data_IF_490665236969
#
_entry.id   IF_490665236969
#
_cell.length_a   1.000
_cell.length_b   1.000
_cell.length_c   1.000
_cell.angle_alpha   90.00
_cell.angle_beta   90.00
_cell.angle_gamma   90.00
#
_symmetry.space_group_name_H-M   'P 1'
#
loop_
_entity.id
_entity.type
_entity.pdbx_description
1 polymer ?
#
# COMPACT_ATOMS: atom_id res chain seq x y z
N UNK A 1 -7.59 -19.91 2.78
CA UNK A 1 -7.42 -20.12 4.10
C UNK A 1 -7.74 -18.72 4.51
N UNK A 2 -6.74 -17.83 4.64
CA UNK A 2 -6.68 -16.53 4.98
C UNK A 2 -7.67 -15.78 4.90
N UNK A 3 -8.34 -15.06 3.61
CA UNK A 3 -9.30 -14.26 3.67
C UNK A 3 -10.33 -14.95 4.37
N UNK A 4 -10.77 -16.14 4.38
CA UNK A 4 -11.87 -17.06 4.70
C UNK A 4 -11.65 -16.80 5.91
N UNK A 5 -10.88 -16.98 7.05
CA UNK A 5 -10.31 -16.82 8.59
C UNK A 5 -10.38 -15.42 9.46
N UNK A 6 -10.14 -14.49 8.06
CA UNK A 6 -10.15 -13.21 8.38
C UNK A 6 -11.48 -12.57 8.46
N UNK A 7 -12.47 -12.81 7.57
CA UNK A 7 -13.49 -12.38 7.29
C UNK A 7 -14.40 -12.77 8.72
N UNK A 8 -14.09 -14.33 8.86
CA UNK A 8 -14.95 -14.84 9.60
C UNK A 8 -14.71 -13.97 11.21
N UNK A 9 -13.31 -13.64 11.50
CA UNK A 9 -12.70 -12.88 12.68
C UNK A 9 -13.48 -11.03 12.79
N UNK A 10 -13.29 -10.78 11.85
CA UNK A 10 -14.10 -9.54 11.55
C UNK A 10 -15.57 -9.58 12.19
N UNK A 11 -16.37 -10.51 11.34
CA UNK A 11 -17.24 -10.29 11.50
C UNK A 11 -18.08 -10.51 13.05
N UNK A 12 -17.68 -11.76 13.61
CA UNK A 12 -17.17 -12.21 15.26
C UNK A 12 -17.12 -11.35 15.91
N UNK A 13 -16.21 -10.15 15.60
CA UNK A 13 -15.66 -8.85 16.46
C UNK A 13 -16.95 -7.47 16.40
N UNK A 14 -17.37 -8.09 14.95
CA UNK A 14 -18.95 -6.85 14.87
C UNK A 14 -20.00 -6.57 16.08
N UNK A 15 -19.82 -7.91 16.47
CA UNK A 15 -21.26 -8.43 17.21
C UNK A 15 -20.19 -8.16 18.84
N UNK A 16 -21.03 -7.17 19.51
CA UNK A 16 -20.23 -7.10 21.28
C UNK A 16 -20.28 -7.95 21.94
N UNK A 17 -21.03 -8.80 21.78
CA UNK A 17 -21.21 -10.22 22.18
C UNK A 17 -20.46 -11.19 21.90
N UNK A 18 -19.73 -11.17 20.90
CA UNK A 18 -18.75 -12.20 20.29
C UNK A 18 -17.61 -11.91 20.46
N UNK A 19 -17.41 -10.63 20.63
CA UNK A 19 -16.32 -9.45 20.35
C UNK A 19 -14.85 -9.70 21.05
N UNK A 20 -15.27 -9.80 22.31
CA UNK A 20 -14.04 -10.79 23.37
C UNK A 20 -13.60 -12.14 22.60
N UNK A 21 -12.23 -12.12 22.98
CA UNK A 21 -11.75 -13.06 22.19
C UNK A 21 -12.00 -14.05 21.42
N UNK A 22 -12.68 -13.18 20.81
CA UNK A 22 -13.02 -13.67 18.95
C UNK A 22 -12.18 -14.57 18.20
N UNK A 23 -10.90 -13.57 17.83
CA UNK A 23 -9.72 -13.81 17.36
C UNK A 23 -8.84 -14.79 18.10
N UNK A 24 -9.02 -15.44 19.46
CA UNK A 24 -8.18 -16.41 19.92
C UNK A 24 -9.03 -17.45 19.45
N UNK A 25 -10.34 -17.51 19.40
CA UNK A 25 -11.41 -18.74 19.48
C UNK A 25 -11.41 -19.01 17.60
N UNK A 26 -10.97 -17.81 17.13
CA UNK A 26 -11.25 -18.59 15.74
C UNK A 26 -10.25 -18.43 15.16
N UNK A 27 -8.78 -18.29 15.82
CA UNK A 27 -7.30 -18.96 15.24
C UNK A 27 -7.30 -20.58 15.82
N UNK A 28 -7.55 -20.80 17.10
CA UNK A 28 -7.80 -21.84 17.77
C UNK A 28 -8.60 -22.91 17.06
N UNK A 29 -9.80 -22.72 16.41
CA UNK A 29 -10.57 -23.91 15.79
C UNK A 29 -9.88 -24.08 14.28
N UNK A 30 -9.04 -22.81 13.90
CA UNK A 30 -8.56 -22.75 12.16
C UNK A 30 -7.58 -23.38 12.01
N UNK A 31 -6.94 -23.88 13.70
CA UNK A 31 -5.20 -23.95 14.04
C UNK A 31 -4.18 -22.99 13.38
N UNK A 32 -4.53 -21.64 13.34
CA UNK A 32 -3.56 -20.85 13.06
C UNK A 32 -3.14 -20.06 14.41
N UNK A 33 -2.07 -19.33 14.33
CA UNK A 33 -1.08 -18.46 15.13
C UNK A 33 -2.25 -17.32 14.78
N UNK A 34 -2.90 -17.00 16.39
CA UNK A 34 -3.33 -15.85 17.20
C UNK A 34 -2.97 -14.40 16.73
N UNK A 35 -1.82 -14.05 16.88
CA UNK A 35 -0.97 -12.81 16.07
C UNK A 35 -1.12 -13.24 14.10
N UNK A 36 -1.17 -14.16 13.70
CA UNK A 36 -0.90 -14.32 12.57
C UNK A 36 -2.84 -13.64 12.09
N UNK A 37 -4.04 -14.16 12.53
CA UNK A 37 -4.94 -13.98 12.60
C UNK A 37 -5.04 -12.12 12.80
N UNK A 38 -4.24 -11.75 14.19
CA UNK A 38 -4.50 -10.75 14.53
C UNK A 38 -4.11 -9.43 13.76
N UNK A 39 -3.29 -9.73 12.56
CA UNK A 39 -2.12 -8.84 12.02
C UNK A 39 -3.09 -8.55 10.62
N UNK A 40 -3.88 -9.91 10.21
CA UNK A 40 -5.12 -9.69 9.10
C UNK A 40 -6.14 -9.06 9.63
N UNK A 41 -6.70 -9.49 10.65
CA UNK A 41 -7.79 -8.87 11.02
C UNK A 41 -7.56 -7.24 11.11
N UNK A 42 -6.50 -6.63 11.18
CA UNK A 42 -6.17 -5.25 11.79
C UNK A 42 -5.99 -4.39 10.67
N UNK A 43 -5.66 -5.65 9.43
CA UNK A 43 -5.22 -4.70 7.49
C UNK A 43 -6.43 -4.65 6.93
N UNK A 44 -7.52 -5.77 7.33
CA UNK A 44 -8.54 -5.30 6.88
C UNK A 44 -9.59 -4.56 7.54
N UNK A 45 -9.84 -4.17 8.69
CA UNK A 45 -10.10 -3.04 9.43
C UNK A 45 -9.90 -1.97 8.66
N UNK A 46 -8.51 -1.66 8.47
CA UNK A 46 -7.85 -0.58 7.65
C UNK A 46 -8.79 -0.63 6.50
N UNK A 47 -7.89 -1.62 5.66
CA UNK A 47 -8.98 -1.68 4.37
C UNK A 47 -10.69 -1.01 4.28
N UNK A 48 -11.17 -1.39 5.09
CA UNK A 48 -12.54 -1.57 5.44
C UNK A 48 -12.68 -0.19 6.03
N UNK A 49 -11.91 1.11 6.33
CA UNK A 49 -11.89 2.11 6.87
C UNK A 49 -12.12 2.38 8.63
N UNK A 50 -12.48 0.81 9.11
CA UNK A 50 -13.46 0.91 10.38
C UNK A 50 -11.48 1.14 11.66
N UNK A 51 -10.76 1.51 11.10
CA UNK A 51 -9.49 1.64 11.70
C UNK A 51 -8.34 2.54 10.97
N UNK A 52 -8.04 3.23 11.48
CA UNK A 52 -7.24 4.21 10.73
C UNK A 52 -5.92 3.71 10.81
N UNK A 53 -5.52 4.33 9.51
CA UNK A 53 -4.43 3.70 8.81
C UNK A 53 -4.23 3.53 7.25
N UNK A 54 -3.13 3.32 6.83
CA UNK A 54 -3.15 3.47 4.69
C UNK A 54 -3.49 1.76 4.32
N UNK A 55 -4.50 2.27 3.83
CA UNK A 55 -5.29 0.82 2.76
C UNK A 55 -3.90 0.42 1.94
N UNK A 56 -4.51 -1.16 1.56
CA UNK A 56 -4.10 -1.77 0.72
C UNK A 56 -3.82 -0.82 -0.83
N UNK A 57 -5.08 -0.20 -0.88
CA UNK A 57 -5.15 0.46 -2.31
C UNK A 57 -4.19 1.91 -1.93
N UNK A 58 -4.32 2.76 -1.05
CA UNK A 58 -3.56 3.77 -1.08
C UNK A 58 -1.88 3.68 -0.97
N UNK A 59 -1.86 2.55 -0.31
CA UNK A 59 -0.20 2.10 -0.57
C UNK A 59 0.13 1.60 -2.14
N UNK A 60 -0.38 1.09 -2.53
CA UNK A 60 0.05 0.65 -3.93
C UNK A 60 -0.35 2.27 -5.22
N UNK A 61 -1.38 2.87 -4.57
CA UNK A 61 -1.40 4.23 -5.55
C UNK A 61 0.04 5.37 -5.36
N UNK A 62 0.45 5.32 -4.11
CA UNK A 62 1.37 5.92 -3.65
C UNK A 62 2.82 5.51 -4.21
N UNK A 63 2.67 4.06 -4.27
CA UNK A 63 3.82 3.17 -4.95
C UNK A 63 4.43 3.55 -6.10
N UNK A 64 3.18 3.47 -6.92
CA UNK A 64 2.67 4.10 -8.85
C UNK A 64 3.38 5.37 -8.88
N UNK A 65 2.69 6.18 -7.91
CA UNK A 65 2.48 7.78 -8.48
C UNK A 65 4.01 7.79 -8.18
N UNK A 66 4.84 7.53 -7.09
CA UNK A 66 6.21 7.55 -6.71
C UNK A 66 7.11 6.98 -8.06
N UNK A 67 6.84 5.91 -8.37
CA UNK A 67 7.76 5.11 -9.90
C UNK A 67 7.28 6.23 -11.08
N UNK A 68 6.17 6.98 -11.50
CA UNK A 68 5.82 7.42 -12.39
C UNK A 68 6.87 8.83 -12.24
N UNK A 69 6.54 9.33 -10.19
CA UNK A 69 7.61 10.56 -10.55
C UNK A 69 8.72 10.16 -10.64
N UNK A 70 9.67 9.28 -10.10
CA UNK A 70 10.64 9.02 -10.25
C UNK A 70 11.04 9.00 -12.23
N UNK A 71 10.62 8.28 -13.01
CA UNK A 71 10.62 8.34 -14.57
C UNK A 71 10.17 9.59 -15.04
N UNK A 72 9.61 10.49 -14.27
CA UNK A 72 9.43 11.67 -15.00
C UNK A 72 10.50 12.41 -14.64
N UNK A 73 10.84 12.49 -13.74
CA UNK A 73 12.17 13.28 -13.25
C UNK A 73 13.21 12.96 -14.16
N UNK A 74 13.58 11.51 -14.24
CA UNK A 74 14.76 10.72 -15.09
C UNK A 74 14.67 11.97 -16.34
N UNK A 75 13.43 11.63 -17.20
CA UNK A 75 12.78 11.99 -18.39
C UNK A 75 13.12 13.86 -18.65
N UNK A 76 13.05 14.36 -17.41
CA UNK A 76 12.97 15.76 -17.29
C UNK A 76 14.53 15.91 -17.39
N UNK A 77 15.42 15.34 -16.67
CA UNK A 77 16.64 15.53 -16.64
C UNK A 77 17.52 14.98 -18.19
N UNK A 78 16.78 14.64 -19.00
CA UNK A 78 17.33 14.50 -20.12
C UNK A 78 17.11 15.04 -21.37
N UNK A 79 15.38 16.00 -21.10
CA UNK A 79 15.70 16.79 -21.64
C UNK A 79 16.32 18.45 -21.36
N UNK A 80 16.40 18.57 -19.95
CA UNK A 80 17.62 19.25 -19.64
C UNK A 80 19.06 19.47 -20.03
N UNK A 81 19.33 18.17 -20.23
CA UNK A 81 20.39 18.19 -20.98
C UNK A 81 21.21 18.51 -22.45
N UNK A 82 19.52 17.88 -23.02
CA UNK A 82 19.64 18.11 -24.65
C UNK A 82 19.66 19.56 -24.26
N UNK A 83 18.59 20.38 -24.10
CA UNK A 83 18.56 21.64 -24.27
C UNK A 83 19.80 22.65 -24.03
N UNK A 84 20.30 22.11 -23.18
CA UNK A 84 21.49 22.47 -22.53
C UNK A 84 22.51 22.48 -23.97
N UNK A 85 22.37 21.21 -24.04
CA UNK A 85 23.73 21.14 -25.12
C UNK A 85 23.42 22.13 -26.74
N UNK A 86 21.96 22.01 -26.84
CA UNK A 86 21.34 22.79 -27.78
C UNK A 86 21.77 24.28 -28.03
N UNK A 87 21.65 24.68 -26.84
CA UNK A 87 21.75 26.21 -26.75
C UNK A 87 23.35 26.67 -26.62
N UNK A 88 24.26 25.45 -26.30
CA UNK A 88 25.49 26.16 -26.52
C UNK A 88 26.40 25.92 -27.88
N UNK A 89 25.56 24.75 -28.56
CA UNK A 89 25.66 25.02 -30.41
C UNK A 89 25.26 26.25 -30.65
N UNK A 90 23.90 26.68 -30.51
CA UNK A 90 23.67 27.84 -31.30
C UNK A 90 24.29 28.83 -31.12
N UNK A 91 25.06 29.32 -29.48
CA UNK A 91 25.91 30.42 -29.33
C UNK A 91 27.40 29.87 -29.66
N UNK A 92 27.66 29.31 -30.60
CA UNK A 92 29.18 28.98 -31.25
C UNK A 92 29.39 30.01 -32.49
N UNK A 93 29.87 30.06 -32.47
CA UNK A 93 30.19 30.88 -34.03
C UNK A 93 30.56 30.13 -35.18
N UNK A 94 29.97 30.13 -36.08
CA UNK A 94 30.20 29.24 -37.60
C UNK A 94 31.56 30.10 -37.52
N UNK A 95 32.52 29.32 -38.15
CA UNK A 95 33.84 29.55 -38.48
C UNK A 95 33.53 29.20 -39.78
#
# INVERSE_FOLDING_TARGET
MRERATRLAVEARRDPASSVGAIRRNADQLGIHPEALLGWVKKAETDDGVRPGTTSSDAERLAALERENRELRRANQVLKSAASFFAAELDRPSR
#
